data_IF_162241808633
#
_entry.id   IF_162241808633
#
_cell.length_a   1.000
_cell.length_b   1.000
_cell.length_c   1.000
_cell.angle_alpha   90.00
_cell.angle_beta   90.00
_cell.angle_gamma   90.00
#
_symmetry.space_group_name_H-M   'P 1'
#
loop_
_entity.id
_entity.type
_entity.pdbx_description
1 polymer ?
#
# COMPACT_ATOMS: atom_id res chain seq x y z
N UNK A 1 9.82 9.04 -10.15
CA UNK A 1 10.44 9.84 -8.94
C UNK A 1 11.82 9.01 -8.30
N UNK A 2 13.16 9.51 -8.11
CA UNK A 2 13.89 8.41 -7.50
C UNK A 2 14.03 8.21 -6.60
N UNK A 3 13.69 6.83 -6.29
CA UNK A 3 14.06 5.98 -5.06
C UNK A 3 15.54 5.95 -4.65
N UNK A 4 15.76 6.28 -3.20
CA UNK A 4 16.97 6.50 -2.66
C UNK A 4 17.42 5.38 -1.59
N UNK A 5 18.27 4.59 -1.38
CA UNK A 5 18.63 4.00 -0.65
C UNK A 5 17.42 3.02 0.16
N UNK A 6 17.79 1.75 0.78
CA UNK A 6 17.04 0.59 0.47
C UNK A 6 16.49 -0.55 0.06
N UNK A 7 18.03 -0.61 -0.36
CA UNK A 7 18.06 -1.78 -1.18
C UNK A 7 17.74 -3.34 -0.46
N UNK A 8 18.27 -3.22 0.42
CA UNK A 8 18.24 -4.40 1.73
C UNK A 8 17.00 -4.75 1.90
N UNK A 9 15.92 -3.55 2.36
CA UNK A 9 14.29 -3.95 2.94
C UNK A 9 13.96 -4.33 1.48
N UNK A 10 14.15 -3.96 0.24
CA UNK A 10 13.19 -4.34 -0.84
C UNK A 10 13.91 -5.48 -1.67
N UNK A 11 14.94 -6.15 -1.55
CA UNK A 11 15.96 -7.34 -1.29
C UNK A 11 14.63 -8.17 -0.07
N UNK A 12 14.58 -8.09 1.25
CA UNK A 12 14.20 -8.58 1.92
C UNK A 12 12.59 -8.90 1.64
N UNK A 13 11.64 -8.00 1.20
CA UNK A 13 10.50 -7.81 0.88
C UNK A 13 10.37 -8.61 -0.61
N UNK A 14 11.62 -8.94 -1.36
CA UNK A 14 11.18 -9.65 -2.61
C UNK A 14 11.29 -11.57 -2.18
N UNK A 15 12.79 -11.83 -0.90
CA UNK A 15 12.88 -12.90 -0.55
C UNK A 15 11.60 -13.83 -0.21
N UNK A 16 10.92 -12.69 0.85
CA UNK A 16 9.91 -12.85 1.25
C UNK A 16 8.39 -13.37 0.43
N UNK A 17 8.06 -12.60 -0.64
CA UNK A 17 7.15 -12.93 -1.66
C UNK A 17 7.01 -14.09 -2.46
N UNK A 18 8.84 -14.21 -2.57
CA UNK A 18 9.25 -15.68 -3.67
C UNK A 18 9.13 -16.68 -2.98
N UNK A 19 8.77 -16.69 -1.39
CA UNK A 19 8.89 -18.16 -0.23
C UNK A 19 7.34 -18.84 -0.94
N UNK A 20 7.82 -20.04 -0.81
CA UNK A 20 7.05 -20.99 -1.03
C UNK A 20 5.57 -21.01 0.11
N UNK A 21 5.40 -20.40 1.29
CA UNK A 21 4.82 -20.15 1.85
C UNK A 21 3.14 -19.33 2.06
N UNK A 22 2.45 -19.17 2.76
CA UNK A 22 1.78 -18.01 2.71
C UNK A 22 2.13 -17.02 3.97
N UNK A 23 2.76 -15.82 3.22
CA UNK A 23 3.42 -14.87 4.04
C UNK A 23 2.55 -13.97 4.63
N UNK A 24 2.86 -12.94 5.84
CA UNK A 24 1.93 -11.68 6.02
C UNK A 24 3.41 -10.62 7.14
N UNK A 25 3.53 -9.77 5.80
CA UNK A 25 4.76 -8.64 5.77
C UNK A 25 3.78 -7.77 6.73
N UNK A 26 4.55 -6.89 8.06
CA UNK A 26 4.04 -5.82 8.62
C UNK A 26 5.34 -4.71 8.33
N UNK A 27 5.17 -3.76 7.73
CA UNK A 27 5.95 -2.82 7.49
C UNK A 27 5.95 -1.40 8.59
N UNK A 28 6.64 -1.15 9.50
CA UNK A 28 6.60 -0.38 10.43
C UNK A 28 7.52 0.64 10.55
N UNK A 29 7.80 1.92 11.65
CA UNK A 29 8.52 2.52 11.29
C UNK A 29 7.85 4.06 11.78
N UNK A 30 9.09 5.10 11.97
CA UNK A 30 8.45 6.43 11.95
C UNK A 30 7.55 7.23 11.12
N UNK A 31 7.01 8.03 11.51
CA UNK A 31 5.92 9.33 10.31
C UNK A 31 7.38 9.30 9.56
N UNK A 32 6.92 9.61 8.40
CA UNK A 32 7.80 9.74 6.85
C UNK A 32 9.03 9.16 6.44
N UNK A 33 9.37 8.26 6.89
CA UNK A 33 10.41 7.58 6.67
C UNK A 33 10.34 7.08 5.35
N UNK A 34 9.24 7.11 4.58
CA UNK A 34 9.34 6.68 3.20
C UNK A 34 8.49 5.16 3.43
N UNK A 35 8.06 4.32 4.45
CA UNK A 35 7.05 3.33 4.07
C UNK A 35 6.20 3.15 2.56
N UNK A 36 5.56 3.87 2.81
CA UNK A 36 4.61 3.49 1.83
C UNK A 36 4.88 4.04 0.13
N UNK A 37 6.48 4.56 0.35
CA UNK A 37 6.84 5.04 -1.15
C UNK A 37 7.52 3.48 -1.37
N UNK A 38 8.67 2.75 -0.14
CA UNK A 38 9.02 1.46 -0.10
C UNK A 38 7.79 0.84 -0.92
N UNK A 39 7.05 0.74 -0.41
CA UNK A 39 5.85 -0.57 -0.73
C UNK A 39 4.77 -0.61 -2.25
N UNK A 40 4.91 1.05 -2.33
CA UNK A 40 4.88 1.36 -3.91
C UNK A 40 6.03 0.76 -5.28
N UNK A 41 7.39 1.08 -4.75
CA UNK A 41 8.19 0.73 -5.54
C UNK A 41 8.23 -1.10 -5.33
N UNK A 42 7.82 -1.28 -4.69
CA UNK A 42 8.25 -2.76 -4.89
C UNK A 42 7.22 -3.42 -5.37
N UNK A 43 5.97 -2.60 -5.03
CA UNK A 43 4.62 -3.09 -6.22
C UNK A 43 4.60 -2.55 -7.72
N UNK A 44 5.56 -1.98 -7.96
CA UNK A 44 5.48 -1.27 -9.23
C UNK A 44 5.49 -2.04 -10.47
N UNK A 45 6.18 -3.60 -10.71
CA UNK A 45 6.52 -4.59 -11.20
C UNK A 45 5.57 -5.67 -11.58
N UNK A 46 4.48 -5.80 -10.26
CA UNK A 46 3.72 -6.71 -9.61
C UNK A 46 2.29 -6.34 -9.88
N UNK A 47 1.32 -7.20 -10.08
CA UNK A 47 0.08 -7.05 -10.19
C UNK A 47 -0.16 -7.11 -8.72
N UNK A 48 -0.59 -6.14 -8.26
CA UNK A 48 -1.01 -6.00 -6.93
C UNK A 48 -2.39 -4.99 -6.09
N UNK A 49 -2.89 -5.24 -5.16
CA UNK A 49 -4.30 -4.19 -4.77
C UNK A 49 -3.56 -3.27 -4.01
N UNK A 50 -3.68 -2.13 -3.77
CA UNK A 50 -3.48 -0.59 -3.19
C UNK A 50 -4.66 -0.68 -2.39
N UNK A 51 -4.88 -0.85 -0.90
CA UNK A 51 -5.76 -0.76 -0.47
C UNK A 51 -5.54 0.53 1.07
N UNK A 52 -5.90 2.02 1.11
CA UNK A 52 -5.93 2.70 1.90
C UNK A 52 -6.71 2.54 3.05
N UNK A 53 -6.30 1.94 4.22
CA UNK A 53 -7.94 1.42 5.51
C UNK A 53 -7.80 3.06 6.53
N UNK A 54 -9.14 3.95 5.41
CA UNK A 54 -8.70 5.29 5.84
C UNK A 54 -9.86 5.45 7.22
N UNK A 55 -9.50 6.20 8.29
CA UNK A 55 -10.65 6.07 9.04
C UNK A 55 -12.09 5.96 9.22
N UNK A 56 -12.49 5.17 8.48
CA UNK A 56 -13.84 5.45 8.20
C UNK A 56 -15.07 4.77 8.74
N UNK A 57 -16.63 5.06 8.38
CA UNK A 57 -17.26 4.00 9.28
C UNK A 57 -17.31 2.37 7.95
N UNK A 58 -17.50 1.67 8.80
CA UNK A 58 -16.99 0.09 8.08
C UNK A 58 -17.79 0.01 6.60
N UNK A 59 -19.48 0.39 6.84
CA UNK A 59 -19.91 -0.07 5.60
C UNK A 59 -19.35 0.67 4.06
N UNK A 60 -18.85 1.96 4.36
CA UNK A 60 -17.98 2.43 3.64
C UNK A 60 -16.77 2.17 2.93
N UNK A 61 -16.39 1.31 3.86
CA UNK A 61 -14.61 0.92 3.78
C UNK A 61 -15.26 -0.65 3.00
N UNK A 62 -16.22 -1.09 3.31
CA UNK A 62 -16.56 -2.66 2.78
C UNK A 62 -16.68 -2.03 0.87
N UNK A 63 -17.73 -1.47 0.89
CA UNK A 63 -18.16 -0.85 -0.40
C UNK A 63 -16.91 -0.45 -1.75
N UNK A 64 -16.31 0.41 -0.60
CA UNK A 64 -14.80 0.67 -1.54
C UNK A 64 -14.35 -0.35 -1.86
N UNK A 65 -14.29 -1.50 -0.96
CA UNK A 65 -12.90 -2.83 -0.93
C UNK A 65 -13.60 -3.58 -2.16
N UNK A 66 -15.08 -3.64 -2.04
CA UNK A 66 -15.41 -4.47 -3.41
C UNK A 66 -15.78 -4.09 -4.36
N UNK A 67 -16.02 -2.70 -4.92
CA UNK A 67 -15.68 -1.92 -6.16
C UNK A 67 -14.23 -1.35 -6.78
N UNK A 68 -13.24 -1.69 -5.56
CA UNK A 68 -11.35 -2.18 -6.09
C UNK A 68 -11.80 -2.47 -7.82
N UNK A 69 -10.99 -2.23 -8.59
CA UNK A 69 -10.66 -2.87 -10.12
C UNK A 69 -10.12 -4.21 -9.86
N UNK A 70 -10.14 -4.84 -10.67
CA UNK A 70 -9.17 -6.60 -11.09
C UNK A 70 -7.81 -5.38 -10.78
N UNK A 71 -6.42 -6.22 -10.43
CA UNK A 71 -5.02 -5.86 -10.43
C UNK A 71 -3.98 -5.30 -11.62
N UNK A 72 -5.07 -5.20 -12.46
CA UNK A 72 -4.32 -4.06 -14.08
C UNK A 72 -4.35 -3.36 -14.14
N UNK A 73 -4.49 -2.08 -13.54
CA UNK A 73 -3.97 -0.68 -13.59
C UNK A 73 -4.13 0.14 -12.37
N UNK A 74 -2.94 0.63 -12.12
CA UNK A 74 -2.80 1.76 -11.00
C UNK A 74 -3.83 3.19 -10.99
N UNK A 75 -4.97 2.81 -10.37
CA UNK A 75 -5.93 4.02 -10.28
C UNK A 75 -5.70 3.96 -8.72
N UNK A 76 -4.55 5.58 -8.52
CA UNK A 76 -4.67 6.24 -7.55
C UNK A 76 -6.26 6.78 -7.02
N UNK A 77 -6.75 6.44 -6.92
CA UNK A 77 -8.44 6.64 -6.15
C UNK A 77 -8.27 6.64 -5.13
N UNK A 78 -7.63 7.76 -4.13
CA UNK A 78 -7.33 8.06 -3.18
C UNK A 78 -6.84 9.39 -3.07
N UNK A 79 -8.22 10.34 -3.62
CA UNK A 79 -8.01 11.60 -2.91
C UNK A 79 -7.32 12.04 -1.46
N UNK A 80 -6.31 12.83 -1.88
CA UNK A 80 -6.53 13.52 -0.42
C UNK A 80 -7.57 13.98 -0.17
N UNK A 81 -8.46 13.72 1.34
CA UNK A 81 -9.13 14.30 1.94
C UNK A 81 -8.35 15.09 3.14
N UNK A 82 -7.52 15.94 2.56
CA UNK A 82 -7.15 17.25 3.42
C UNK A 82 -8.97 17.67 3.96
N UNK A 83 -8.54 17.97 5.15
CA UNK A 83 -9.43 19.11 5.89
C UNK A 83 -10.69 18.96 5.67
N UNK A 84 -11.56 17.88 6.64
CA UNK A 84 -12.99 17.63 7.08
C UNK A 84 -12.83 17.46 8.40
N UNK A 85 -12.93 18.14 9.80
CA UNK A 85 -13.19 18.17 10.81
C UNK A 85 -14.87 18.25 10.61
N UNK A 86 -15.54 16.91 11.44
CA UNK A 86 -16.67 16.79 11.51
C UNK A 86 -16.85 17.55 13.43
N UNK A 87 -18.04 17.52 13.58
CA UNK A 87 -18.05 17.79 15.05
C UNK A 87 -18.36 16.84 16.18
#
# INVERSE_FOLDING_TARGET
MTFYDRDDELAALETAFNSPGHDFYVVYGRRRVGKTELLKEFCTDRPHIYYLAAQEAEHRQREKFGQLPHPTSLTLTGSLVEGGACP
#
